data_IF_946510301771
#
_entry.id   IF_946510301771
#
_cell.length_a   1.000
_cell.length_b   1.000
_cell.length_c   1.000
_cell.angle_alpha   90.00
_cell.angle_beta   90.00
_cell.angle_gamma   90.00
#
_symmetry.space_group_name_H-M   'P 1'
#
loop_
_entity.id
_entity.type
_entity.pdbx_description
1 polymer ?
#
# COMPACT_ATOMS: atom_id res chain seq x y z
N UNK A 1 33.50 -20.60 -22.44
CA UNK A 1 32.24 -20.88 -21.59
C UNK A 1 31.61 -19.96 -21.48
N UNK A 2 30.66 -19.53 -21.73
CA UNK A 2 29.57 -18.51 -21.47
C UNK A 2 29.00 -18.66 -20.16
N UNK A 3 29.06 -17.74 -19.54
CA UNK A 3 28.46 -17.63 -18.17
C UNK A 3 26.80 -16.86 -18.70
N UNK A 4 26.03 -18.30 -18.65
CA UNK A 4 24.54 -17.67 -18.68
C UNK A 4 24.17 -16.83 -17.62
N UNK A 5 23.73 -15.55 -18.24
CA UNK A 5 23.70 -14.05 -17.40
C UNK A 5 21.97 -14.31 -16.62
N UNK A 6 21.98 -14.59 -15.51
CA UNK A 6 20.78 -14.79 -14.91
C UNK A 6 19.72 -13.58 -15.25
N UNK A 7 19.00 -13.55 -16.24
CA UNK A 7 18.26 -12.05 -16.50
C UNK A 7 17.04 -11.67 -15.58
N UNK A 8 17.44 -11.46 -14.42
CA UNK A 8 16.95 -11.03 -13.22
C UNK A 8 16.65 -9.45 -14.13
N UNK A 9 15.36 -8.90 -14.25
CA UNK A 9 14.81 -8.00 -14.74
C UNK A 9 15.17 -6.71 -13.03
N UNK A 10 16.19 -6.29 -13.54
CA UNK A 10 16.63 -5.04 -12.38
C UNK A 10 16.11 -3.66 -12.76
N UNK A 11 15.51 -3.50 -12.00
CA UNK A 11 14.72 -1.94 -13.01
C UNK A 11 15.82 -0.85 -12.44
N UNK A 12 16.46 -0.44 -13.34
CA UNK A 12 17.38 0.82 -13.44
C UNK A 12 16.27 1.98 -13.78
N UNK A 13 16.58 3.49 -13.24
CA UNK A 13 16.46 4.14 -13.27
C UNK A 13 17.46 5.15 -14.30
N UNK A 14 16.74 4.91 -15.69
CA UNK A 14 17.78 5.95 -16.34
C UNK A 14 16.63 7.22 -16.64
N UNK A 15 15.51 7.57 -16.24
CA UNK A 15 14.73 8.59 -15.71
C UNK A 15 13.50 8.37 -15.62
N UNK A 16 13.66 8.58 -13.91
CA UNK A 16 12.18 8.99 -13.38
C UNK A 16 12.89 10.62 -12.72
N UNK A 17 11.72 11.67 -13.45
CA UNK A 17 11.16 12.54 -13.71
C UNK A 17 10.45 12.37 -12.07
N UNK A 18 10.87 12.03 -11.34
CA UNK A 18 10.01 12.60 -9.75
C UNK A 18 9.83 13.83 -10.23
N UNK A 19 8.51 14.18 -9.86
CA UNK A 19 7.67 15.13 -9.51
C UNK A 19 8.93 16.38 -9.14
N UNK A 20 9.63 16.94 -9.80
CA UNK A 20 10.31 18.27 -9.44
C UNK A 20 8.88 18.96 -8.97
N UNK A 21 8.01 19.58 -7.99
CA UNK A 21 7.33 20.76 -7.60
C UNK A 21 7.28 21.65 -9.20
N UNK A 22 6.13 21.72 -9.77
CA UNK A 22 5.75 22.39 -10.61
C UNK A 22 6.14 23.95 -10.11
N UNK A 23 7.31 24.90 -10.66
CA UNK A 23 7.48 26.21 -10.83
C UNK A 23 6.41 27.51 -10.86
N UNK A 24 5.01 26.80 -11.10
CA UNK A 24 3.62 27.56 -11.48
C UNK A 24 3.86 28.25 -9.59
N UNK A 25 3.24 29.13 -9.35
CA UNK A 25 3.04 29.25 -8.10
C UNK A 25 1.55 28.83 -7.77
N UNK A 26 1.57 28.78 -6.51
CA UNK A 26 0.81 27.31 -5.87
C UNK A 26 -0.70 27.91 -5.44
N UNK A 27 -0.92 29.20 -6.49
CA UNK A 27 -2.41 29.44 -6.26
C UNK A 27 -3.25 29.87 -7.49
N UNK A 28 -2.20 29.65 -8.73
CA UNK A 28 -2.99 29.11 -10.02
C UNK A 28 -3.95 28.17 -10.21
N UNK A 29 -5.10 28.30 -10.52
CA UNK A 29 -6.24 27.49 -10.37
C UNK A 29 -6.56 27.54 -12.13
N UNK A 30 -6.93 26.10 -12.78
CA UNK A 30 -7.39 25.73 -13.54
C UNK A 30 -9.23 25.51 -13.61
N UNK A 31 -9.59 26.01 -14.57
CA UNK A 31 -11.21 26.01 -14.01
C UNK A 31 -11.44 24.38 -15.41
N UNK A 32 -12.67 23.40 -14.52
CA UNK A 32 -12.93 22.43 -15.77
C UNK A 32 -14.01 22.27 -15.39
N UNK A 33 -15.04 22.74 -15.69
CA UNK A 33 -16.88 22.92 -15.44
C UNK A 33 -16.96 23.60 -13.97
N UNK A 34 -17.22 23.00 -13.10
CA UNK A 34 -17.41 23.10 -11.83
C UNK A 34 -16.16 23.19 -10.71
N UNK A 35 -14.88 22.68 -11.33
CA UNK A 35 -13.83 22.31 -10.58
C UNK A 35 -13.41 23.08 -10.67
N UNK A 36 -12.64 23.82 -9.76
CA UNK A 36 -11.15 24.13 -9.48
C UNK A 36 -9.88 23.30 -9.12
N UNK A 37 -8.75 23.18 -10.14
CA UNK A 37 -8.16 22.20 -10.22
C UNK A 37 -6.67 22.81 -9.89
N UNK A 38 -5.98 23.03 -9.07
CA UNK A 38 -4.82 23.41 -9.03
C UNK A 38 -3.59 23.11 -10.20
N UNK A 39 -3.29 24.25 -10.66
CA UNK A 39 -2.29 24.26 -11.92
C UNK A 39 -1.38 23.56 -12.52
N UNK A 40 -0.55 22.60 -11.58
CA UNK A 40 -0.03 22.26 -11.24
C UNK A 40 -0.44 20.17 -11.85
N UNK A 41 -1.74 19.83 -11.35
CA UNK A 41 -2.21 18.99 -10.94
C UNK A 41 -2.79 18.99 -12.53
N UNK A 42 -3.52 19.82 -12.56
CA UNK A 42 -3.98 19.87 -14.46
C UNK A 42 -2.72 20.26 -15.89
N UNK A 43 -1.63 20.49 -15.08
CA UNK A 43 -0.41 20.38 -16.16
C UNK A 43 -0.25 18.49 -16.41
N UNK A 44 0.04 18.13 -15.17
CA UNK A 44 0.19 16.66 -14.58
C UNK A 44 -0.17 15.94 -15.44
N UNK A 45 -1.52 15.85 -14.98
CA UNK A 45 -2.67 14.80 -16.12
C UNK A 45 -2.86 15.07 -17.93
N UNK A 46 -2.40 16.26 -18.36
CA UNK A 46 -2.55 16.54 -19.37
C UNK A 46 -1.36 16.41 -20.08
N UNK A 47 0.06 16.74 -19.68
CA UNK A 47 1.23 16.44 -20.04
C UNK A 47 1.88 15.20 -19.95
N UNK A 48 1.41 14.69 -19.04
CA UNK A 48 2.23 13.73 -18.26
C UNK A 48 1.54 12.26 -18.11
N UNK A 49 0.26 12.53 -17.39
CA UNK A 49 -0.70 11.03 -17.19
C UNK A 49 -1.45 10.39 -18.02
N UNK A 50 -2.03 11.53 -18.83
CA UNK A 50 -3.50 11.43 -20.15
C UNK A 50 -2.74 10.57 -21.32
N UNK A 51 -1.11 11.50 -22.14
CA UNK A 51 -0.93 10.90 -23.06
C UNK A 51 -0.75 9.12 -23.39
N UNK A 52 -1.52 8.67 -24.41
CA UNK A 52 -0.82 6.94 -24.53
C UNK A 52 -2.15 6.09 -23.78
N UNK A 53 -2.73 6.89 -22.92
CA UNK A 53 -3.87 5.46 -22.33
C UNK A 53 -5.10 5.75 -22.60
N UNK A 54 -5.50 6.72 -23.66
CA UNK A 54 -6.71 6.57 -24.85
C UNK A 54 -7.94 7.10 -24.29
N UNK A 55 -7.60 7.97 -23.67
CA UNK A 55 -8.30 9.12 -22.63
C UNK A 55 -8.01 10.69 -22.52
N UNK A 56 -8.84 11.53 -22.76
CA UNK A 56 -7.74 12.98 -23.09
C UNK A 56 -8.32 13.30 -21.86
N UNK A 57 -7.56 14.61 -21.41
CA UNK A 57 -7.23 15.37 -20.13
C UNK A 57 -9.10 16.34 -19.89
N UNK A 58 -9.41 16.49 -21.33
CA UNK A 58 -10.47 17.16 -20.61
C UNK A 58 -11.90 15.90 -20.55
N UNK A 59 -11.90 14.83 -21.39
CA UNK A 59 -12.44 13.93 -20.65
C UNK A 59 -12.60 12.87 -19.42
N UNK A 60 -11.29 13.14 -19.25
CA UNK A 60 -10.69 13.07 -17.27
C UNK A 60 -11.37 13.96 -16.40
N UNK A 61 -11.40 14.97 -16.67
CA UNK A 61 -12.03 16.02 -15.66
C UNK A 61 -13.09 15.71 -15.88
N UNK A 62 -13.96 16.16 -17.02
CA UNK A 62 -15.71 15.86 -16.90
C UNK A 62 -16.10 14.43 -16.03
N UNK A 63 -15.55 13.29 -16.57
CA UNK A 63 -15.53 12.24 -15.99
C UNK A 63 -15.62 12.23 -13.89
N UNK A 64 -14.41 12.87 -13.37
CA UNK A 64 -14.10 13.35 -12.10
C UNK A 64 -14.95 14.08 -11.93
N UNK A 65 -15.37 14.89 -12.50
CA UNK A 65 -16.62 16.21 -12.09
C UNK A 65 -17.54 15.24 -11.99
N UNK A 66 -18.23 14.85 -12.51
CA UNK A 66 -19.27 13.69 -12.69
C UNK A 66 -19.62 12.93 -11.23
N UNK A 67 -18.08 12.04 -11.20
CA UNK A 67 -17.86 11.27 -9.80
C UNK A 67 -18.19 12.06 -8.95
N UNK A 68 -17.40 13.01 -8.76
CA UNK A 68 -17.65 14.31 -7.91
C UNK A 68 -19.21 14.58 -6.89
N UNK A 69 -19.68 15.19 -8.07
CA UNK A 69 -21.77 14.87 -8.41
C UNK A 69 -22.00 14.31 -7.69
N UNK A 70 -22.47 13.00 -8.36
CA UNK A 70 -22.63 11.66 -7.43
C UNK A 70 -22.46 11.40 -6.20
N UNK A 71 -21.10 11.32 -6.10
CA UNK A 71 -20.49 10.44 -4.85
C UNK A 71 -19.83 11.48 -3.43
N UNK A 72 -19.57 12.39 -3.69
CA UNK A 72 -19.26 13.49 -2.93
C UNK A 72 -19.93 14.03 -1.60
N UNK A 73 -20.99 14.04 -1.92
CA UNK A 73 -22.26 14.23 -0.78
C UNK A 73 -22.27 12.29 0.26
N UNK A 74 -22.53 11.44 -0.60
CA UNK A 74 -22.17 9.83 0.45
C UNK A 74 -21.04 9.81 0.88
N UNK A 75 -19.84 10.42 0.24
CA UNK A 75 -18.19 10.04 0.92
C UNK A 75 -18.57 10.86 2.08
N UNK A 76 -19.19 12.26 2.27
CA UNK A 76 -18.76 12.77 3.48
C UNK A 76 -20.25 12.36 4.88
N UNK A 77 -21.19 11.64 4.06
CA UNK A 77 -22.14 11.39 4.68
C UNK A 77 -21.55 10.09 5.62
N UNK A 78 -21.21 9.19 5.14
CA UNK A 78 -19.95 8.32 5.37
C UNK A 78 -19.40 8.28 6.24
N UNK A 79 -18.49 9.51 6.39
CA UNK A 79 -17.24 10.17 7.64
C UNK A 79 -18.21 10.55 8.38
N UNK A 80 -19.16 11.02 8.50
CA UNK A 80 -20.47 11.75 9.18
C UNK A 80 -20.59 10.69 10.18
N UNK A 81 -21.17 9.47 9.52
CA UNK A 81 -21.82 7.90 10.23
C UNK A 81 -20.86 7.69 11.10
N UNK A 82 -19.47 7.73 10.79
CA UNK A 82 -18.34 7.14 11.48
C UNK A 82 -18.30 7.76 12.72
N UNK A 83 -18.45 8.98 12.80
CA UNK A 83 -18.05 10.49 13.69
C UNK A 83 -19.19 9.83 14.36
N UNK A 84 -20.79 9.79 14.37
CA UNK A 84 -21.95 9.26 15.37
C UNK A 84 -21.74 7.98 15.93
N UNK A 85 -21.49 7.22 15.30
CA UNK A 85 -20.93 5.49 15.99
C UNK A 85 -19.86 5.89 17.01
N UNK A 86 -18.76 6.78 16.75
CA UNK A 86 -17.33 7.08 17.57
C UNK A 86 -18.18 7.65 18.26
N UNK A 87 -19.32 8.76 18.62
CA UNK A 87 -19.77 9.24 19.81
C UNK A 87 -20.42 8.76 20.92
N UNK A 88 -21.19 7.62 19.76
CA UNK A 88 -22.29 6.68 20.64
C UNK A 88 -21.59 5.86 21.53
N UNK A 89 -19.88 5.22 20.85
CA UNK A 89 -19.39 4.31 21.70
C UNK A 89 -18.61 5.25 22.62
N UNK A 90 -18.11 6.24 22.89
CA UNK A 90 -17.97 7.23 23.61
C UNK A 90 -18.87 7.92 24.76
N UNK A 91 -19.76 7.87 24.62
CA UNK A 91 -20.91 7.91 25.75
C UNK A 91 -21.40 6.76 26.73
N UNK A 92 -21.37 5.51 25.63
CA UNK A 92 -21.51 4.27 26.45
C UNK A 92 -20.56 3.79 27.44
N UNK A 93 -19.28 4.13 27.12
CA UNK A 93 -17.98 3.85 28.04
C UNK A 93 -17.52 5.21 28.82
N UNK A 94 -18.10 6.06 28.68
CA UNK A 94 -18.70 7.12 29.56
C UNK A 94 -19.60 6.65 30.90
N UNK A 95 -20.90 6.44 30.60
CA UNK A 95 -21.71 5.82 31.32
C UNK A 95 -21.71 4.55 31.46
N UNK A 96 -20.69 4.09 31.56
CA UNK A 96 -20.51 2.59 31.92
C UNK A 96 -19.08 2.22 32.38
N UNK A 97 -18.19 2.97 33.24
CA UNK A 97 -17.13 2.43 33.34
C UNK A 97 -15.94 2.04 33.68
N UNK A 98 -15.34 1.20 33.63
CA UNK A 98 -14.31 0.13 33.59
C UNK A 98 -14.39 -1.16 32.27
N UNK A 99 -14.56 -1.88 33.35
CA UNK A 99 -14.50 -3.50 32.14
C UNK A 99 -16.48 -3.63 31.79
N UNK A 100 -16.71 -3.19 30.66
CA UNK A 100 -17.83 -3.82 29.87
C UNK A 100 -18.58 -4.96 30.57
N UNK A 101 -19.68 -5.30 30.79
CA UNK A 101 -20.42 -6.73 30.59
C UNK A 101 -20.78 -6.88 28.60
N UNK A 102 -20.01 -7.77 28.26
CA UNK A 102 -19.61 -8.02 27.42
C UNK A 102 -21.27 -8.48 26.46
N UNK A 103 -21.76 -9.22 27.26
CA UNK A 103 -23.55 -9.22 26.74
C UNK A 103 -24.12 -8.18 26.21
N UNK A 104 -23.88 -6.97 27.45
CA UNK A 104 -24.98 -5.70 27.39
C UNK A 104 -24.24 -4.67 25.70
N UNK A 105 -22.68 -5.03 26.11
CA UNK A 105 -22.03 -4.34 25.12
C UNK A 105 -22.94 -4.64 23.42
N UNK A 106 -22.50 -5.84 23.54
CA UNK A 106 -22.61 -6.50 22.01
C UNK A 106 -24.13 -6.02 21.39
N UNK A 107 -24.95 -6.30 22.87
CA UNK A 107 -26.54 -6.00 22.57
C UNK A 107 -26.59 -4.27 21.92
N UNK A 108 -25.95 -3.65 22.54
CA UNK A 108 -25.85 -1.80 22.16
C UNK A 108 -25.47 -1.63 21.39
N UNK A 109 -24.06 -2.31 20.87
CA UNK A 109 -23.18 -2.56 18.71
C UNK A 109 -24.49 -2.78 18.19
N UNK A 110 -25.19 -3.70 18.70
CA UNK A 110 -26.07 -4.38 17.37
C UNK A 110 -26.93 -3.09 17.39
N UNK A 111 -27.75 -2.39 18.65
CA UNK A 111 -28.38 -1.42 18.40
C UNK A 111 -28.42 -0.69 17.60
N UNK A 112 -27.18 0.55 18.07
CA UNK A 112 -26.37 1.12 17.33
C UNK A 112 -26.29 1.20 15.75
N UNK A 113 -26.42 -0.57 15.07
CA UNK A 113 -25.83 -0.69 13.70
C UNK A 113 -25.08 -0.84 13.69
N UNK A 114 -23.88 -0.66 14.57
CA UNK A 114 -22.13 -1.05 14.30
C UNK A 114 -22.07 -2.28 13.75
N UNK A 115 -22.68 -3.47 14.79
CA UNK A 115 -23.23 -4.77 14.19
C UNK A 115 -23.86 -5.32 13.74
N UNK A 116 -23.91 -5.23 12.55
CA UNK A 116 -24.66 -5.91 10.84
C UNK A 116 -25.48 -7.33 11.25
N UNK A 117 -26.45 -7.99 10.80
CA UNK A 117 -26.31 -9.36 10.72
C UNK A 117 -25.38 -10.21 9.59
N UNK A 118 -25.27 -11.13 9.93
CA UNK A 118 -24.23 -12.29 9.09
C UNK A 118 -25.30 -12.23 7.97
N UNK A 119 -24.43 -11.93 6.70
CA UNK A 119 -24.91 -12.23 5.77
C UNK A 119 -24.58 -13.58 5.13
N UNK A 120 -25.20 -14.69 4.95
CA UNK A 120 -25.11 -16.08 4.49
C UNK A 120 -24.76 -15.94 2.81
N UNK A 121 -23.69 -17.30 2.15
CA UNK A 121 -23.94 -17.23 0.80
C UNK A 121 -23.23 -16.26 -0.42
N UNK A 122 -22.21 -15.39 0.66
CA UNK A 122 -21.37 -14.59 -0.15
C UNK A 122 -20.28 -15.32 -0.49
N UNK A 123 -20.13 -15.11 -1.93
CA UNK A 123 -19.58 -15.54 -3.00
C UNK A 123 -18.81 -14.43 -3.32
N UNK A 124 -17.25 -14.23 -3.51
CA UNK A 124 -16.44 -13.40 -4.03
C UNK A 124 -16.62 -13.87 -5.58
N UNK A 125 -16.59 -12.95 -6.67
CA UNK A 125 -17.00 -13.42 -8.45
C UNK A 125 -15.75 -12.80 -9.12
N UNK A 126 -14.65 -12.10 -8.45
CA UNK A 126 -13.99 -11.28 -9.11
C UNK A 126 -12.82 -12.58 -9.74
N UNK A 127 -12.44 -12.10 -11.20
CA UNK A 127 -11.87 -12.57 -12.53
C UNK A 127 -10.72 -11.62 -12.74
N UNK A 128 -9.39 -11.99 -13.45
CA UNK A 128 -8.61 -11.45 -14.06
C UNK A 128 -7.75 -10.88 -13.14
N UNK A 129 -7.73 -11.47 -11.78
CA UNK A 129 -6.78 -11.61 -10.98
C UNK A 129 -5.08 -11.88 -10.71
N UNK A 130 -4.12 -11.50 -10.98
CA UNK A 130 -2.81 -11.66 -10.90
C UNK A 130 -2.00 -12.78 -9.79
N UNK A 131 -1.93 -13.87 -10.12
CA UNK A 131 -1.11 -15.17 -9.55
C UNK A 131 -0.55 -14.44 -7.76
N UNK A 132 0.11 -13.74 -7.62
CA UNK A 132 0.63 -12.98 -6.78
C UNK A 132 -0.48 -12.75 -5.63
N UNK A 133 -1.30 -12.50 -5.77
CA UNK A 133 -2.86 -11.87 -5.49
C UNK A 133 -3.35 -13.23 -5.01
N UNK A 134 -3.92 -14.37 -6.08
CA UNK A 134 -4.76 -14.83 -6.24
C UNK A 134 -4.77 -16.56 -5.86
N UNK A 135 -3.32 -16.56 -5.52
CA UNK A 135 -2.38 -18.19 -5.71
C UNK A 135 -1.51 -18.40 -4.74
N UNK A 136 -0.68 -17.02 -4.95
CA UNK A 136 0.71 -16.75 -3.98
C UNK A 136 0.57 -17.10 -2.70
N UNK A 137 1.05 -17.75 -1.48
CA UNK A 137 1.17 -17.06 -0.49
C UNK A 137 2.44 -16.24 -0.16
N UNK A 138 2.49 -15.22 0.06
CA UNK A 138 4.19 -14.37 0.39
C UNK A 138 3.93 -12.97 1.40
N UNK A 139 4.95 -12.87 1.44
CA UNK A 139 4.65 -11.10 2.05
C UNK A 139 4.47 -10.04 1.29
N UNK A 140 3.63 -9.28 1.99
CA UNK A 140 3.72 -7.77 1.18
C UNK A 140 4.11 -7.06 1.77
N UNK A 141 4.81 -6.19 1.25
CA UNK A 141 5.35 -4.49 2.07
C UNK A 141 4.80 -3.56 1.31
N UNK A 142 5.43 -2.65 2.18
CA UNK A 142 4.38 -1.50 2.40
C UNK A 142 5.51 -0.34 2.49
N UNK A 143 5.45 0.70 1.83
CA UNK A 143 6.30 1.90 1.85
C UNK A 143 5.34 2.95 1.34
N UNK A 144 6.43 4.37 1.52
CA UNK A 144 5.75 5.75 1.38
C UNK A 144 6.15 5.56 -0.21
N UNK A 145 5.16 6.24 -1.29
CA UNK A 145 5.33 6.26 -2.64
C UNK A 145 5.94 7.82 -2.63
N UNK A 146 6.50 8.74 -2.13
CA UNK A 146 6.56 9.80 -2.35
C UNK A 146 8.18 9.63 -1.86
N UNK A 147 8.83 8.43 -1.38
CA UNK A 147 10.66 8.32 -1.74
C UNK A 147 10.52 7.30 -2.89
N UNK A 148 11.42 7.87 -3.52
CA UNK A 148 11.79 7.48 -5.07
C UNK A 148 12.39 6.19 -4.43
N UNK A 149 13.42 6.20 -3.33
CA UNK A 149 14.60 5.21 -3.27
C UNK A 149 13.73 3.83 -2.52
N UNK A 150 12.67 4.18 -1.58
CA UNK A 150 12.01 3.20 -1.55
C UNK A 150 10.99 2.34 -1.97
N UNK A 151 10.19 3.07 -3.01
CA UNK A 151 9.82 2.50 -3.98
C UNK A 151 10.33 1.80 -5.16
N UNK A 152 11.62 2.56 -5.20
CA UNK A 152 12.25 1.36 -6.17
C UNK A 152 13.19 0.16 -5.55
N UNK A 153 13.58 0.26 -4.44
CA UNK A 153 14.27 -0.82 -3.48
C UNK A 153 12.59 -1.76 -3.16
N UNK A 154 11.40 -1.70 -3.09
CA UNK A 154 10.35 -1.94 -2.93
C UNK A 154 9.94 -2.88 -4.22
N UNK A 155 10.24 -2.48 -5.17
CA UNK A 155 9.72 -2.96 -6.56
C UNK A 155 10.78 -4.33 -6.67
N UNK A 156 12.40 -3.88 -6.06
CA UNK A 156 13.02 -4.68 -6.45
C UNK A 156 13.23 -6.07 -5.42
N UNK A 157 12.51 -5.56 -4.32
CA UNK A 157 12.39 -7.01 -3.36
C UNK A 157 11.56 -7.63 -3.42
N UNK A 158 11.14 -7.74 -5.00
CA UNK A 158 10.23 -9.60 -5.13
C UNK A 158 11.57 -10.46 -5.42
N UNK A 159 12.76 -10.35 -5.14
CA UNK A 159 14.20 -11.02 -4.96
C UNK A 159 15.13 -10.78 -4.19
N UNK A 160 15.39 -11.26 -2.72
CA UNK A 160 16.53 -10.47 -2.14
C UNK A 160 17.23 -11.76 -1.86
N UNK A 161 18.35 -10.97 -1.27
CA UNK A 161 19.48 -11.81 -1.05
C UNK A 161 18.95 -12.28 0.31
N UNK A 162 19.21 -13.71 0.59
CA UNK A 162 19.06 -14.42 1.88
C UNK A 162 20.27 -14.45 2.51
N UNK A 163 21.48 -14.35 2.28
CA UNK A 163 22.71 -14.05 2.74
C UNK A 163 22.94 -12.90 3.01
N UNK A 164 22.42 -11.96 2.56
CA UNK A 164 22.32 -10.31 2.97
C UNK A 164 21.58 -10.46 4.20
N UNK A 165 20.18 -10.79 3.60
CA UNK A 165 19.15 -10.68 5.01
C UNK A 165 19.77 -11.46 6.34
N UNK A 166 20.56 -12.45 6.25
CA UNK A 166 21.05 -13.02 7.83
C UNK A 166 22.31 -12.30 7.86
N UNK A 167 23.12 -12.27 6.95
CA UNK A 167 24.74 -11.84 7.64
C UNK A 167 24.23 -10.13 7.96
N UNK A 168 22.97 -9.41 7.65
CA UNK A 168 23.03 -7.87 7.84
C UNK A 168 21.98 -7.56 9.31
N UNK A 169 21.18 -8.72 9.81
CA UNK A 169 20.46 -8.50 10.53
C UNK A 169 20.86 -9.43 11.98
N UNK A 170 19.82 -9.11 13.03
CA UNK A 170 19.74 -9.95 14.03
C UNK A 170 19.88 -11.25 13.97
N UNK A 171 19.35 -11.55 12.78
CA UNK A 171 18.31 -13.11 12.81
C UNK A 171 19.18 -14.50 12.63
N UNK A 172 20.89 -14.58 13.29
CA UNK A 172 21.27 -15.31 13.74
C UNK A 172 21.95 -15.46 14.93
N UNK A 173 21.07 -14.94 15.86
CA UNK A 173 20.77 -14.37 17.24
C UNK A 173 21.62 -13.50 17.94
N UNK A 174 22.29 -12.76 16.80
CA UNK A 174 23.37 -11.74 17.44
C UNK A 174 23.52 -10.51 16.03
N UNK A 175 23.55 -9.33 16.27
CA UNK A 175 24.29 -8.26 15.67
C UNK A 175 25.33 -8.28 14.96
N UNK A 176 24.99 -7.88 13.61
CA UNK A 176 26.59 -8.45 12.96
C UNK A 176 27.98 -7.14 13.24
N UNK A 177 29.00 -7.16 13.59
CA UNK A 177 30.22 -6.87 14.33
C UNK A 177 30.38 -5.44 13.23
N UNK A 178 30.27 -4.32 13.75
CA UNK A 178 31.29 -3.32 12.56
C UNK A 178 32.47 -3.79 11.65
N UNK A 179 32.50 -3.61 10.42
CA UNK A 179 33.92 -3.71 9.80
C UNK A 179 33.46 -4.76 9.02
N UNK A 180 34.98 -5.06 8.09
CA UNK A 180 34.32 -5.69 6.49
C UNK A 180 34.14 -7.05 7.34
N UNK A 181 33.94 -8.12 6.08
CA UNK A 181 33.43 -9.44 6.40
C UNK A 181 34.13 -10.16 7.07
N UNK A 182 33.13 -10.62 7.66
CA UNK A 182 33.51 -11.90 8.89
C UNK A 182 33.43 -13.40 8.51
N UNK A 183 34.19 -13.99 8.90
CA UNK A 183 34.29 -15.32 7.65
C UNK A 183 33.71 -16.56 8.86
N UNK A 184 33.79 -16.03 10.07
CA UNK A 184 33.01 -16.90 10.68
C UNK A 184 31.40 -16.92 11.11
N UNK A 185 31.03 -15.37 10.94
CA UNK A 185 29.71 -14.99 10.66
C UNK A 185 29.14 -15.26 9.01
N UNK A 186 30.05 -15.88 8.37
CA UNK A 186 29.48 -16.54 6.77
C UNK A 186 29.29 -17.80 6.69
N UNK A 187 30.52 -18.60 7.60
CA UNK A 187 30.32 -19.46 7.85
C UNK A 187 28.85 -19.78 8.78
N UNK A 188 28.79 -19.13 9.62
CA UNK A 188 26.82 -19.44 9.98
C UNK A 188 26.08 -18.80 8.78
N UNK A 189 25.71 -18.33 8.57
CA UNK A 189 25.34 -17.68 7.34
C UNK A 189 24.57 -19.28 6.29
N UNK A 190 25.98 -19.37 5.39
CA UNK A 190 26.02 -20.65 4.81
C UNK A 190 25.03 -21.80 5.41
N UNK A 191 25.65 -22.37 6.67
CA UNK A 191 24.87 -23.23 7.89
C UNK A 191 23.91 -23.53 7.88
N UNK A 192 23.09 -21.45 8.01
CA UNK A 192 22.09 -21.29 8.27
C UNK A 192 20.81 -21.75 6.41
N UNK A 193 21.43 -21.45 6.15
CA UNK A 193 20.60 -21.46 4.39
C UNK A 193 20.76 -22.75 3.87
N UNK A 194 21.78 -23.08 4.12
CA UNK A 194 21.46 -24.82 4.05
C UNK A 194 20.51 -25.57 4.70
N UNK A 195 20.38 -25.17 6.22
CA UNK A 195 19.53 -25.84 7.24
C UNK A 195 18.16 -25.64 6.35
N UNK A 196 17.84 -24.14 5.92
CA UNK A 196 16.95 -24.33 5.08
C UNK A 196 16.85 -24.95 4.27
N UNK A 197 17.65 -25.10 2.78
CA UNK A 197 17.43 -25.80 1.65
C UNK A 197 17.04 -27.43 2.28
N UNK A 198 17.62 -27.80 2.98
CA UNK A 198 17.67 -29.15 3.67
C UNK A 198 15.67 -29.24 4.13
N UNK A 199 15.30 -28.22 4.46
CA UNK A 199 13.46 -28.17 4.80
C UNK A 199 12.83 -27.91 4.07
N UNK A 200 13.00 -27.00 2.58
CA UNK A 200 12.49 -26.92 1.89
C UNK A 200 12.80 -27.43 0.67
N UNK A 201 13.34 -28.23 0.10
CA UNK A 201 14.28 -29.03 -0.83
C UNK A 201 14.86 -29.94 -0.66
N UNK A 202 14.31 -31.19 0.12
CA UNK A 202 14.67 -32.26 0.39
C UNK A 202 15.55 -33.00 -0.29
#
# INVERSE_FOLDING_TARGET
>A
MDSAGCGGVVFRLKEIAMFDAPKTPADAYVRHGSLKVAAELDAFVRDQASPDTGVSAEAFWAGVEGLLARFGRRNRDLLEHRDQLQRKLDDWHRAYPGQPDQAAYQAYLREIGYIEPERDGVQAETTNVDPEIARMAGPQLVVPLTNARYLLNAANARWGSLYDALYGTDALGEAPKAGGYDVERGAKVIARARAFLDQVAP
#
